data_IF_450090585611
#
_entry.id   IF_450090585611
#
_cell.length_a   1.000
_cell.length_b   1.000
_cell.length_c   1.000
_cell.angle_alpha   90.00
_cell.angle_beta   90.00
_cell.angle_gamma   90.00
#
_symmetry.space_group_name_H-M   'P 1'
#
loop_
_entity.id
_entity.type
_entity.pdbx_description
1 polymer ?
#
# COMPACT_ATOMS: atom_id res chain seq x y z
N UNK A 1 10.85 17.33 -6.91
CA UNK A 1 10.47 15.89 -6.50
C UNK A 1 10.20 15.53 -8.14
N UNK A 2 11.65 14.29 -8.47
CA UNK A 2 11.12 13.33 -10.36
C UNK A 2 10.06 12.52 -10.42
N UNK A 3 9.50 12.45 -11.10
CA UNK A 3 8.17 11.74 -11.50
C UNK A 3 8.61 10.71 -12.36
N UNK A 4 8.68 9.40 -11.57
CA UNK A 4 8.84 8.10 -12.06
C UNK A 4 7.30 7.61 -12.92
N UNK A 5 6.22 8.14 -12.73
CA UNK A 5 5.52 7.36 -13.44
C UNK A 5 3.83 8.56 -13.07
N UNK A 6 3.70 8.25 -14.68
CA UNK A 6 2.63 8.97 -14.66
C UNK A 6 1.50 8.43 -15.81
N UNK A 7 0.55 8.68 -15.10
CA UNK A 7 -0.86 7.77 -15.96
C UNK A 7 -1.84 9.22 -16.12
N UNK A 8 -2.50 9.04 -17.45
CA UNK A 8 -3.33 9.95 -17.52
C UNK A 8 -4.52 9.66 -18.77
N UNK A 9 -5.52 10.15 -17.97
CA UNK A 9 -6.81 9.34 -18.51
C UNK A 9 -6.96 7.99 -19.17
N UNK A 10 -6.55 6.74 -18.64
CA UNK A 10 -6.19 5.54 -18.65
C UNK A 10 -7.81 4.71 -18.84
N UNK A 11 -8.13 4.55 -20.13
CA UNK A 11 -9.40 3.89 -20.21
C UNK A 11 -8.57 2.33 -20.74
N UNK A 12 -9.54 1.14 -19.87
CA UNK A 12 -9.44 -0.06 -20.25
C UNK A 12 -10.86 -0.84 -20.73
N UNK A 13 -11.26 -1.08 -21.79
CA UNK A 13 -12.62 -1.46 -22.05
C UNK A 13 -12.45 -3.30 -22.48
N UNK A 14 -12.98 -4.53 -21.66
CA UNK A 14 -13.00 -5.95 -22.34
C UNK A 14 -14.58 -5.73 -22.68
N UNK A 15 -15.06 -6.18 -23.96
CA UNK A 15 -16.33 -6.27 -24.68
C UNK A 15 -16.97 -5.14 -24.03
N UNK A 16 -18.23 -5.04 -23.18
CA UNK A 16 -18.98 -3.58 -22.71
C UNK A 16 -18.81 -3.40 -21.46
N UNK A 17 -17.75 -3.90 -20.70
CA UNK A 17 -17.24 -3.34 -19.49
C UNK A 17 -15.91 -2.73 -19.10
N UNK A 18 -16.13 -1.63 -18.54
CA UNK A 18 -15.00 -0.68 -18.57
C UNK A 18 -14.10 -1.44 -17.46
N UNK A 19 -12.87 -2.09 -17.18
CA UNK A 19 -12.15 -2.62 -16.54
C UNK A 19 -11.01 -0.95 -16.22
N UNK A 20 -11.16 0.12 -16.75
CA UNK A 20 -10.25 0.91 -16.39
C UNK A 20 -10.88 2.28 -16.93
N UNK A 21 -11.70 3.10 -16.13
CA UNK A 21 -12.29 4.48 -16.53
C UNK A 21 -11.57 5.39 -16.12
N UNK A 22 -10.91 6.33 -17.21
CA UNK A 22 -10.34 7.26 -16.96
C UNK A 22 -8.94 7.82 -15.85
N UNK A 23 -8.40 6.47 -15.07
CA UNK A 23 -7.58 6.45 -14.66
C UNK A 23 -6.43 7.03 -14.89
N UNK A 24 -6.41 8.09 -13.46
CA UNK A 24 -5.31 9.09 -13.58
C UNK A 24 -4.38 9.40 -12.50
N UNK A 25 -3.12 9.47 -11.94
CA UNK A 25 -2.55 9.11 -11.02
C UNK A 25 -0.96 9.53 -11.28
N UNK A 26 -0.25 9.72 -10.20
CA UNK A 26 1.45 10.26 -10.28
C UNK A 26 2.35 9.48 -9.53
N UNK A 27 3.41 8.89 -9.44
CA UNK A 27 4.01 8.36 -8.60
C UNK A 27 5.31 8.83 -8.80
N UNK A 28 6.14 9.79 -7.52
CA UNK A 28 7.05 10.38 -7.35
C UNK A 28 8.84 9.45 -7.32
N UNK A 29 9.76 9.55 -7.53
CA UNK A 29 10.37 9.02 -6.79
C UNK A 29 10.80 8.65 -5.53
N UNK A 30 11.53 7.08 -5.13
CA UNK A 30 11.28 7.11 -3.64
C UNK A 30 9.52 6.74 -3.00
N UNK A 31 8.69 7.25 -3.44
CA UNK A 31 7.30 6.80 -3.11
C UNK A 31 7.23 5.28 -2.95
N UNK A 32 6.57 4.65 -1.72
CA UNK A 32 5.61 3.26 -1.73
C UNK A 32 4.70 3.81 -2.15
N UNK A 33 3.76 3.40 -3.41
CA UNK A 33 2.49 3.70 -3.45
C UNK A 33 1.89 2.37 -3.43
N UNK A 34 1.04 2.57 -2.53
CA UNK A 34 -0.29 1.53 -2.01
C UNK A 34 -1.50 1.83 -3.19
N UNK A 35 -2.32 0.95 -3.58
CA UNK A 35 -3.07 0.58 -4.28
C UNK A 35 -4.01 -0.19 -4.49
N UNK A 36 -5.49 0.71 -3.53
CA UNK A 36 -6.12 -0.19 -2.96
C UNK A 36 -7.38 -0.14 -3.44
N UNK A 37 -8.15 -1.04 -3.31
CA UNK A 37 -9.78 -1.73 -4.00
C UNK A 37 -9.97 -3.24 -3.77
N UNK A 38 -11.60 -3.20 -3.68
CA UNK A 38 -12.02 -4.55 -3.71
C UNK A 38 -11.40 -5.51 -5.16
N UNK A 39 -11.79 -6.61 -4.71
CA UNK A 39 -11.56 -7.56 -5.67
C UNK A 39 -12.35 -7.66 -6.58
N UNK A 40 -11.86 -7.17 -8.10
CA UNK A 40 -11.95 -6.59 -9.61
C UNK A 40 -12.43 -4.77 -9.31
N UNK A 41 -12.01 -4.51 -8.79
CA UNK A 41 -12.06 -2.76 -9.21
C UNK A 41 -11.01 -2.10 -9.90
N UNK A 42 -10.14 -3.43 -10.68
CA UNK A 42 -9.71 -2.75 -11.75
C UNK A 42 -7.70 -2.61 -10.79
N UNK A 43 -7.58 -2.92 -10.40
CA UNK A 43 -5.48 -2.68 -10.10
C UNK A 43 -5.05 -3.63 -10.65
N UNK A 44 -5.02 -4.98 -11.12
CA UNK A 44 -4.64 -5.88 -12.21
C UNK A 44 -4.32 -5.54 -13.12
N UNK A 45 -5.42 -4.53 -13.47
CA UNK A 45 -5.29 -4.43 -15.32
C UNK A 45 -4.85 -2.61 -15.44
N UNK A 46 -4.90 -2.21 -14.03
CA UNK A 46 -3.68 -0.92 -14.05
C UNK A 46 -2.80 -1.64 -14.37
N UNK A 47 -1.71 -2.28 -13.18
CA UNK A 47 -0.70 -2.62 -13.26
C UNK A 47 -0.03 -3.72 -14.54
N UNK A 48 -1.11 -3.77 -15.03
CA UNK A 48 -0.62 -4.61 -16.30
C UNK A 48 -0.61 -4.03 -17.31
N UNK A 49 -1.19 -2.72 -17.31
CA UNK A 49 -1.16 -1.62 -18.04
C UNK A 49 0.10 -0.53 -18.39
N UNK A 50 0.37 -0.58 -16.71
CA UNK A 50 1.52 0.32 -16.68
C UNK A 50 3.11 -0.75 -16.83
N UNK A 51 3.30 -1.63 -16.57
CA UNK A 51 3.77 -2.77 -17.22
C UNK A 51 3.65 -3.13 -18.88
N UNK A 52 3.07 -2.86 -19.62
CA UNK A 52 2.84 -2.72 -20.83
C UNK A 52 2.85 -4.21 -21.08
N UNK A 53 1.85 -4.67 -20.33
CA UNK A 53 1.57 -6.57 -20.52
C UNK A 53 -0.01 -6.39 -21.04
N UNK A 54 -0.66 -5.65 -21.11
CA UNK A 54 -1.96 -5.29 -21.99
C UNK A 54 -1.88 -3.83 -22.30
N UNK A 55 -2.68 -3.42 -23.44
CA UNK A 55 -2.43 -1.84 -24.18
C UNK A 55 -4.26 -1.45 -23.40
N UNK A 56 -3.89 0.04 -22.95
CA UNK A 56 -4.98 0.89 -22.70
C UNK A 56 -6.02 1.02 -24.17
N UNK A 57 -7.11 1.12 -23.67
CA UNK A 57 -8.15 1.74 -25.43
C UNK A 57 -7.67 3.29 -25.96
N UNK A 58 -7.32 4.24 -24.56
CA UNK A 58 -6.92 5.48 -24.99
C UNK A 58 -6.15 5.78 -23.22
N UNK A 59 -5.85 6.73 -23.49
CA UNK A 59 -4.99 7.85 -22.19
C UNK A 59 -3.35 7.31 -22.29
N UNK A 60 -2.59 7.97 -21.67
CA UNK A 60 -1.39 7.48 -21.76
C UNK A 60 -1.02 7.03 -20.28
N UNK A 61 0.06 6.60 -20.78
CA UNK A 61 1.09 6.00 -19.42
C UNK A 61 3.14 6.71 -20.15
N UNK A 62 3.31 7.10 -19.41
CA UNK A 62 4.57 7.72 -19.15
C UNK A 62 5.51 7.13 -18.07
N UNK A 63 6.81 6.22 -18.14
CA UNK A 63 7.59 5.63 -17.25
C UNK A 63 8.77 6.58 -17.42
N UNK A 64 9.18 7.25 -16.23
CA UNK A 64 10.89 8.01 -16.28
C UNK A 64 10.97 8.91 -17.81
N UNK A 65 9.49 9.51 -17.98
CA UNK A 65 9.34 10.17 -19.05
C UNK A 65 8.97 9.81 -20.57
N UNK A 66 9.29 8.23 -20.59
CA UNK A 66 9.11 7.95 -21.49
C UNK A 66 7.99 7.97 -22.26
N UNK A 67 7.46 8.32 -23.63
CA UNK A 67 5.93 8.31 -24.03
C UNK A 67 6.36 7.30 -25.33
N UNK A 68 6.97 7.59 -26.33
CA UNK A 68 6.96 6.86 -27.17
C UNK A 68 7.64 4.92 -27.40
N UNK A 69 7.65 4.26 -28.08
CA UNK A 69 7.75 3.01 -27.82
C UNK A 69 9.46 2.41 -28.18
N UNK A 70 10.33 3.54 -28.98
CA UNK A 70 11.64 3.33 -28.59
C UNK A 70 12.16 3.39 -27.27
N UNK A 71 11.77 4.75 -26.58
CA UNK A 71 12.41 5.05 -25.48
C UNK A 71 11.94 4.03 -24.02
N UNK A 72 10.46 3.52 -24.02
CA UNK A 72 9.71 2.25 -23.48
C UNK A 72 10.29 1.26 -23.04
N UNK A 73 11.56 0.63 -24.24
CA UNK A 73 11.98 -0.82 -23.99
C UNK A 73 13.29 -0.23 -22.74
N UNK A 74 13.84 1.28 -23.00
CA UNK A 74 14.86 1.27 -22.11
C UNK A 74 13.91 1.43 -20.79
N UNK A 75 13.08 2.17 -20.49
CA UNK A 75 12.15 2.21 -19.14
C UNK A 75 12.22 1.03 -18.81
N UNK A 76 11.60 -0.01 -19.62
CA UNK A 76 11.08 -1.46 -18.93
C UNK A 76 12.40 -2.33 -18.58
N UNK A 77 13.31 -2.03 -18.57
CA UNK A 77 14.58 -2.10 -18.07
C UNK A 77 14.85 -2.16 -16.77
N UNK A 78 14.62 -0.71 -16.68
CA UNK A 78 14.47 -0.18 -15.16
C UNK A 78 13.32 -0.63 -14.08
N UNK A 79 12.07 -1.17 -14.73
CA UNK A 79 11.13 -1.69 -14.08
C UNK A 79 10.77 -3.36 -13.82
N UNK A 80 10.81 -3.79 -12.51
CA UNK A 80 11.05 -4.89 -11.80
C UNK A 80 9.11 -5.46 -11.40
N UNK A 81 8.87 -6.27 -12.09
CA UNK A 81 7.31 -6.67 -11.92
C UNK A 81 6.99 -8.20 -11.63
N UNK A 82 6.24 -8.33 -10.42
CA UNK A 82 5.88 -9.30 -10.02
C UNK A 82 4.22 -9.23 -9.66
N UNK A 83 3.29 -9.63 -11.14
CA UNK A 83 2.04 -9.28 -11.43
C UNK A 83 1.44 -11.14 -11.31
N UNK A 84 0.40 -11.51 -10.52
CA UNK A 84 -0.14 -12.68 -10.12
C UNK A 84 0.54 -13.58 -9.45
N UNK A 85 0.93 -15.20 -10.31
CA UNK A 85 2.34 -15.66 -9.23
C UNK A 85 2.90 -15.69 -9.41
N UNK A 86 4.13 -15.51 -8.36
CA UNK A 86 5.64 -15.29 -9.10
C UNK A 86 6.05 -16.79 -9.57
N UNK A 87 6.63 -16.50 -11.03
CA UNK A 87 7.08 -17.91 -12.26
C UNK A 87 8.71 -17.92 -11.76
N UNK A 88 8.46 -19.51 -11.57
CA UNK A 88 10.38 -19.87 -11.14
C UNK A 88 10.60 -21.23 -11.41
N UNK A 89 11.43 -21.55 -11.82
CA UNK A 89 11.61 -23.20 -12.46
C UNK A 89 11.40 -24.23 -10.95
N UNK A 90 10.38 -24.75 -11.42
CA UNK A 90 10.24 -25.83 -9.90
C UNK A 90 11.37 -26.41 -9.32
N UNK A 91 12.38 -27.03 -10.51
CA UNK A 91 13.50 -27.93 -10.59
C UNK A 91 14.78 -27.40 -9.92
N UNK A 92 14.60 -26.33 -9.70
CA UNK A 92 15.94 -25.48 -9.59
C UNK A 92 16.06 -24.78 -8.22
N UNK A 93 17.22 -24.44 -7.58
CA UNK A 93 16.99 -23.89 -6.18
C UNK A 93 16.61 -22.44 -6.86
N UNK A 94 16.90 -21.26 -5.42
CA UNK A 94 17.18 -19.72 -5.31
C UNK A 94 17.95 -18.90 -6.23
N UNK A 95 19.58 -19.83 -5.85
CA UNK A 95 20.83 -19.27 -6.87
C UNK A 95 20.51 -20.14 -8.46
N UNK A 96 19.91 -21.42 -8.61
CA UNK A 96 19.70 -21.19 -10.15
C UNK A 96 18.84 -20.72 -10.37
N UNK A 97 17.26 -20.37 -10.30
CA UNK A 97 16.79 -19.64 -10.73
C UNK A 97 17.46 -17.77 -11.13
N UNK A 98 18.07 -17.35 -10.27
CA UNK A 98 18.54 -16.03 -10.32
C UNK A 98 19.68 -16.18 -11.56
N UNK A 99 20.16 -17.16 -11.28
CA UNK A 99 21.41 -17.21 -12.28
C UNK A 99 21.17 -17.69 -13.95
N UNK A 100 20.00 -18.60 -13.70
CA UNK A 100 19.37 -18.32 -15.09
C UNK A 100 18.74 -16.93 -15.80
N UNK A 101 18.04 -16.27 -14.83
CA UNK A 101 17.73 -14.46 -14.88
C UNK A 101 18.82 -14.01 -15.28
N UNK A 102 19.71 -13.94 -14.35
CA UNK A 102 21.51 -13.10 -14.67
C UNK A 102 21.74 -13.56 -16.27
N UNK A 103 21.96 -14.61 -16.80
CA UNK A 103 22.46 -15.34 -17.92
C UNK A 103 21.67 -14.79 -19.12
N UNK A 104 20.05 -14.51 -19.04
CA UNK A 104 18.95 -14.17 -20.03
C UNK A 104 18.97 -12.68 -20.20
N UNK A 105 19.83 -11.97 -18.87
CA UNK A 105 19.66 -10.51 -19.23
C UNK A 105 21.38 -10.62 -19.16
N UNK A 106 21.89 -11.41 -19.44
CA UNK A 106 23.72 -11.05 -20.20
C UNK A 106 24.17 -10.71 -18.94
N UNK A 107 24.23 -10.80 -17.87
CA UNK A 107 24.84 -10.25 -16.70
C UNK A 107 25.66 -10.76 -16.54
N UNK A 108 27.41 -10.10 -16.43
CA UNK A 108 28.64 -10.96 -16.40
C UNK A 108 29.07 -10.97 -14.51
N UNK A 109 29.62 -12.28 -14.46
CA UNK A 109 29.67 -12.20 -13.31
C UNK A 109 28.92 -12.39 -11.88
N UNK A 110 27.67 -13.40 -12.22
CA UNK A 110 26.36 -12.80 -11.50
C UNK A 110 26.66 -13.18 -9.50
N UNK A 111 27.23 -13.77 -9.54
CA UNK A 111 27.74 -14.80 -7.94
C UNK A 111 27.53 -13.78 -7.21
N UNK A 112 28.13 -12.57 -6.87
CA UNK A 112 27.61 -11.55 -6.15
C UNK A 112 26.70 -10.87 -5.81
N UNK A 113 26.44 -10.42 -7.30
CA UNK A 113 24.60 -9.84 -7.59
C UNK A 113 23.56 -10.90 -6.82
N UNK A 114 23.79 -11.85 -6.68
CA UNK A 114 22.95 -13.09 -6.58
C UNK A 114 22.72 -13.24 -5.03
N UNK A 115 23.92 -13.53 -4.58
CA UNK A 115 24.34 -13.38 -2.90
C UNK A 115 23.43 -12.44 -2.49
N UNK A 116 23.99 -11.07 -2.94
CA UNK A 116 23.20 -9.66 -2.24
C UNK A 116 21.73 -9.85 -2.21
N UNK A 117 21.38 -10.25 -3.58
CA UNK A 117 19.74 -10.18 -3.75
C UNK A 117 19.08 -11.54 -2.99
N UNK A 118 20.19 -12.23 -2.86
CA UNK A 118 18.97 -13.20 -1.82
C UNK A 118 19.41 -12.92 -0.73
N UNK A 119 20.00 -11.97 0.14
CA UNK A 119 20.62 -11.72 1.19
C UNK A 119 19.04 -10.73 1.50
N UNK A 120 19.00 -9.60 0.66
CA UNK A 120 17.55 -8.60 0.90
C UNK A 120 16.84 -9.37 0.73
N UNK A 121 15.85 -10.58 0.07
CA UNK A 121 14.77 -10.84 0.00
C UNK A 121 14.82 -12.28 1.60
N UNK A 122 15.83 -12.50 2.26
CA UNK A 122 16.12 -12.91 3.26
C UNK A 122 15.66 -14.83 2.42
N UNK A 123 16.75 -14.82 1.76
CA UNK A 123 16.35 -16.62 0.91
C UNK A 123 18.04 -16.95 0.93
N UNK A 124 18.87 -16.01 2.16
CA UNK A 124 20.32 -16.82 1.80
C UNK A 124 20.73 -18.36 2.04
N UNK A 125 19.64 -18.71 3.30
CA UNK A 125 19.82 -20.34 3.76
C UNK A 125 18.79 -21.00 3.12
N UNK A 126 18.54 -20.61 2.06
CA UNK A 126 17.95 -21.74 1.70
C UNK A 126 18.78 -22.95 0.61
N UNK A 127 19.74 -22.96 0.65
CA UNK A 127 20.53 -23.86 0.14
C UNK A 127 20.48 -24.72 -1.08
N UNK A 128 20.58 -26.01 -0.96
CA UNK A 128 19.77 -26.75 -1.99
C UNK A 128 18.33 -26.95 -2.13
N UNK A 129 17.60 -25.86 -1.80
CA UNK A 129 15.97 -26.50 -1.30
C UNK A 129 15.43 -25.68 -2.73
N UNK A 130 14.75 -26.96 -3.75
CA UNK A 130 13.95 -26.53 -4.72
C UNK A 130 12.79 -25.33 -4.71
N UNK A 131 12.50 -24.71 -5.39
CA UNK A 131 11.43 -23.96 -5.86
C UNK A 131 9.96 -24.70 -5.93
N UNK A 132 9.86 -25.81 -5.93
CA UNK A 132 8.61 -26.55 -6.01
C UNK A 132 8.42 -26.32 -4.51
N UNK A 133 9.23 -26.66 -3.36
CA UNK A 133 9.41 -26.92 -1.89
C UNK A 133 9.21 -25.85 -1.20
N UNK A 134 9.19 -24.59 -2.12
CA UNK A 134 9.39 -23.21 -1.02
C UNK A 134 7.86 -23.18 -0.54
N UNK A 135 7.65 -22.72 0.80
CA UNK A 135 6.20 -21.88 1.15
C UNK A 135 6.03 -20.65 0.26
N UNK A 136 4.50 -20.36 0.31
CA UNK A 136 4.07 -19.42 -0.45
C UNK A 136 4.98 -17.94 0.00
N UNK A 137 5.22 -17.58 0.89
CA UNK A 137 6.22 -16.15 1.29
C UNK A 137 7.63 -16.52 0.79
N UNK A 138 8.20 -17.62 0.68
CA UNK A 138 9.31 -18.25 0.16
C UNK A 138 9.29 -17.91 -1.33
N UNK A 139 8.06 -18.23 -2.20
CA UNK A 139 7.87 -18.44 -3.39
C UNK A 139 8.07 -16.85 -3.83
N UNK A 140 6.81 -16.13 -3.21
CA UNK A 140 7.40 -14.67 -3.54
C UNK A 140 8.35 -13.68 -3.17
N UNK A 141 9.15 -14.11 -2.07
CA UNK A 141 10.47 -13.67 -1.97
C UNK A 141 11.19 -13.58 -2.95
N UNK A 142 11.23 -14.98 -3.71
CA UNK A 142 11.80 -15.02 -5.11
C UNK A 142 11.64 -14.66 -6.55
N UNK A 143 10.25 -14.49 -6.44
CA UNK A 143 9.58 -13.79 -7.26
C UNK A 143 10.10 -12.00 -7.27
N UNK A 144 10.10 -11.53 -6.45
CA UNK A 144 10.63 -10.05 -5.94
C UNK A 144 12.29 -10.07 -6.24
N UNK A 145 13.22 -10.90 -6.01
CA UNK A 145 14.83 -11.62 -6.10
C UNK A 145 14.64 -11.51 -7.50
N UNK A 146 13.91 -12.11 -8.59
CA UNK A 146 14.22 -12.01 -9.98
C UNK A 146 13.39 -10.91 -10.59
N UNK A 147 12.70 -9.91 -10.05
CA UNK A 147 12.53 -8.68 -10.36
C UNK A 147 13.48 -7.50 -10.21
N UNK A 148 14.30 -8.35 -9.14
CA UNK A 148 15.46 -7.08 -8.36
C UNK A 148 17.15 -7.25 -9.06
N UNK A 149 17.22 -8.22 -9.92
CA UNK A 149 18.25 -8.88 -10.77
C UNK A 149 18.77 -7.42 -11.48
N UNK A 150 17.63 -7.16 -12.54
CA UNK A 150 18.09 -5.75 -13.35
C UNK A 150 18.44 -4.67 -12.65
N UNK A 151 18.25 -4.25 -11.25
CA UNK A 151 18.54 -3.38 -10.19
C UNK A 151 17.21 -2.27 -11.01
N UNK A 152 16.14 -2.70 -10.71
CA UNK A 152 14.93 -1.50 -10.88
C UNK A 152 14.69 -0.46 -10.45
N UNK A 153 14.62 0.38 -10.60
CA UNK A 153 14.35 1.93 -10.24
C UNK A 153 12.75 1.79 -9.60
N UNK A 154 12.05 1.46 -10.76
CA UNK A 154 10.10 1.06 -10.37
C UNK A 154 9.83 -0.70 -9.81
N UNK A 155 9.55 -0.55 -8.62
CA UNK A 155 8.53 -2.23 -8.69
C UNK A 155 7.21 -2.14 -8.97
N UNK A 156 6.74 -3.39 -9.22
CA UNK A 156 5.11 -3.22 -9.34
C UNK A 156 5.14 -4.76 -9.04
N UNK A 157 4.14 -4.34 -7.90
CA UNK A 157 3.86 -5.93 -6.93
C UNK A 157 2.60 -6.05 -6.70
N UNK A 158 1.76 -6.80 -7.49
CA UNK A 158 0.31 -6.96 -7.44
C UNK A 158 -0.43 -8.30 -6.36
N UNK A 159 -0.55 -7.74 -5.02
CA UNK A 159 -1.54 -8.42 -4.01
C UNK A 159 -0.14 -9.17 -3.75
N UNK A 160 0.71 -8.79 -3.16
CA UNK A 160 2.27 -9.37 -2.94
C UNK A 160 2.24 -10.47 -1.49
N UNK A 161 1.18 -9.27 -0.52
CA UNK A 161 1.11 -10.60 0.86
C UNK A 161 0.28 -11.20 0.87
N UNK A 162 -1.11 -11.41 0.04
CA UNK A 162 -1.98 -12.31 -0.40
C UNK A 162 -2.15 -13.95 -0.09
N UNK A 163 -2.30 -14.59 1.55
CA UNK A 163 -1.97 -15.53 1.47
C UNK A 163 -0.69 -15.66 2.62
N UNK A 164 -0.27 -15.06 3.00
CA UNK A 164 1.04 -14.68 3.61
C UNK A 164 0.48 -14.88 5.22
N UNK A 165 1.17 -15.75 6.13
CA UNK A 165 0.67 -15.57 7.51
C UNK A 165 1.46 -14.25 7.99
N UNK A 166 0.70 -14.17 9.33
CA UNK A 166 1.40 -12.31 10.01
C UNK A 166 3.36 -12.21 10.04
N UNK A 167 3.50 -13.56 9.87
CA UNK A 167 4.85 -13.39 10.20
C UNK A 167 5.31 -12.73 8.48
N UNK A 168 5.17 -13.94 7.86
CA UNK A 168 5.66 -13.42 6.53
C UNK A 168 5.18 -11.80 6.01
N UNK A 169 4.25 -11.46 6.63
CA UNK A 169 3.14 -9.94 5.97
C UNK A 169 4.43 -8.74 6.79
N UNK A 170 4.73 -9.26 7.75
CA UNK A 170 5.52 -8.08 8.55
C UNK A 170 6.96 -8.37 7.81
N UNK A 171 7.53 -9.67 7.82
CA UNK A 171 9.10 -9.78 7.26
C UNK A 171 8.95 -8.95 5.84
N UNK A 172 7.61 -9.37 4.70
CA UNK A 172 7.70 -8.79 3.48
C UNK A 172 7.84 -6.86 3.72
N UNK A 173 7.33 -6.57 4.47
CA UNK A 173 6.78 -5.18 5.04
C UNK A 173 8.66 -4.68 5.27
N UNK A 174 9.14 -4.81 6.25
CA UNK A 174 10.55 -4.69 6.30
C UNK A 174 11.38 -4.68 5.11
N UNK A 175 11.61 -5.82 4.42
CA UNK A 175 12.64 -6.19 2.89
C UNK A 175 11.54 -4.61 1.69
N UNK A 176 10.38 -4.56 1.85
CA UNK A 176 10.04 -3.39 1.07
C UNK A 176 10.64 -2.13 1.47
N UNK A 177 10.14 -1.79 3.03
CA UNK A 177 11.22 -0.63 3.54
C UNK A 177 12.44 -0.54 3.42
N UNK A 178 13.74 -1.80 3.59
CA UNK A 178 14.70 -1.38 3.35
C UNK A 178 15.16 -1.33 1.96
N UNK A 179 14.61 -1.84 0.61
CA UNK A 179 14.80 -1.93 -0.12
C UNK A 179 14.91 -0.58 -1.00
N UNK A 180 13.00 0.25 -0.56
CA UNK A 180 13.58 1.37 -0.43
C UNK A 180 14.17 2.42 -0.55
N UNK A 181 14.51 2.30 1.08
CA UNK A 181 15.38 3.37 1.94
C UNK A 181 16.87 2.97 1.20
N UNK A 182 17.42 1.97 1.12
CA UNK A 182 18.75 1.15 1.38
C UNK A 182 19.48 1.42 -0.32
N UNK A 183 18.61 0.85 -1.71
CA UNK A 183 18.43 1.32 -2.97
C UNK A 183 17.87 1.93 -3.61
N UNK A 184 16.52 3.17 -3.08
CA UNK A 184 16.02 4.07 -3.69
C UNK A 184 14.66 3.80 -4.67
N UNK A 185 14.80 1.82 -4.43
CA UNK A 185 13.55 1.72 -5.11
C UNK A 185 12.31 2.26 -5.09
N UNK A 186 11.82 2.94 -6.03
CA UNK A 186 10.37 3.24 -6.12
C UNK A 186 8.97 2.47 -6.23
N UNK A 187 8.27 2.34 -5.19
CA UNK A 187 7.11 0.68 -5.35
C UNK A 187 5.75 1.38 -6.01
N UNK A 188 5.07 0.09 -6.57
CA UNK A 188 3.74 0.29 -6.46
C UNK A 188 2.80 -0.89 -6.11
N UNK A 189 2.00 -0.97 -5.15
CA UNK A 189 1.72 -2.31 -4.41
C UNK A 189 0.43 -1.89 -4.21
N UNK A 190 -0.30 -3.46 -4.77
CA UNK A 190 -1.73 -3.25 -5.00
C UNK A 190 -2.24 -4.22 -3.56
N UNK A 191 -2.83 -4.04 -2.78
CA UNK A 191 -3.89 -5.24 -2.28
C UNK A 191 -5.27 -4.87 -1.29
N UNK A 192 -6.03 -5.53 -1.28
CA UNK A 192 -7.47 -5.13 -1.13
C UNK A 192 -7.39 -4.74 0.67
N UNK A 193 -6.29 -5.33 1.53
CA UNK A 193 -6.29 -4.72 2.92
C UNK A 193 -5.27 -3.74 3.22
N UNK A 194 -6.45 -2.55 3.41
CA UNK A 194 -5.25 -1.01 3.74
C UNK A 194 -4.83 -1.39 4.76
N UNK A 195 -4.95 -1.72 6.18
CA UNK A 195 -4.40 -1.80 7.09
C UNK A 195 -2.80 -1.97 7.10
N UNK A 196 -2.75 -3.14 6.18
CA UNK A 196 -1.27 -3.92 5.98
C UNK A 196 -0.54 -3.08 5.47
N UNK A 197 -1.05 -2.21 4.09
CA UNK A 197 -0.53 -1.31 3.13
C UNK A 197 -0.41 0.13 4.07
N UNK A 198 -0.96 0.23 4.76
CA UNK A 198 -0.53 1.43 5.77
C UNK A 198 0.56 1.48 6.54
N UNK A 199 0.33 0.66 6.73
CA UNK A 199 1.76 0.01 7.63
C UNK A 199 3.33 0.77 6.27
N UNK A 200 3.40 0.59 5.33
CA UNK A 200 4.44 0.64 4.51
C UNK A 200 4.27 1.25 3.33
N UNK A 201 3.19 1.77 2.92
CA UNK A 201 2.85 3.20 1.78
C UNK A 201 3.51 4.05 2.63
N UNK A 202 3.51 5.10 1.73
CA UNK A 202 3.96 6.56 1.95
C UNK A 202 2.52 7.64 1.07
N UNK A 203 2.02 6.53 0.00
CA UNK A 203 0.95 7.62 -0.85
C UNK A 203 -0.42 6.36 -1.07
N UNK A 204 -1.45 6.93 -1.08
CA UNK A 204 -2.46 6.13 -1.28
C UNK A 204 -3.43 5.94 -2.67
N UNK A 205 -3.94 5.66 -3.09
CA UNK A 205 -4.52 5.57 -4.28
C UNK A 205 -5.49 4.53 -4.28
N UNK A 206 -6.95 4.95 -3.91
CA UNK A 206 -8.49 4.01 -3.98
C UNK A 206 -8.55 3.77 -5.33
N UNK A 207 -8.64 2.81 -5.72
CA UNK A 207 -9.35 2.41 -6.88
C UNK A 207 -11.10 1.61 -6.88
N UNK A 208 -12.01 2.10 -7.15
CA UNK A 208 -13.28 1.38 -7.18
C UNK A 208 -14.02 1.33 -8.67
N UNK A 209 -14.68 -0.05 -8.99
CA UNK A 209 -15.15 0.17 -10.38
C UNK A 209 -14.32 0.49 -11.70
N UNK A 210 -12.83 0.35 -11.83
CA UNK A 210 -12.15 1.22 -12.42
C UNK A 210 -11.80 2.18 -12.73
N UNK A 211 -12.18 3.41 -11.77
CA UNK A 211 -11.95 4.92 -11.42
C UNK A 211 -11.45 4.72 -10.25
N UNK A 212 -10.67 5.85 -10.47
CA UNK A 212 -9.55 6.20 -9.36
C UNK A 212 -10.39 7.37 -8.55
N UNK A 213 -11.07 6.86 -7.22
CA UNK A 213 -11.75 7.09 -6.54
C UNK A 213 -11.58 8.33 -5.40
N UNK A 214 -9.93 8.13 -5.25
CA UNK A 214 -9.38 8.78 -4.01
C UNK A 214 -7.95 8.82 -4.26
N UNK A 215 -6.85 9.79 -3.86
CA UNK A 215 -5.43 9.70 -3.61
C UNK A 215 -5.00 10.42 -2.12
N UNK A 216 -3.90 10.06 -1.54
CA UNK A 216 -3.65 10.74 0.01
C UNK A 216 -2.49 10.42 0.02
N UNK A 217 -1.84 11.03 1.12
CA UNK A 217 -0.54 10.44 1.63
C UNK A 217 -0.68 10.15 2.54
N UNK A 218 0.33 9.33 3.49
CA UNK A 218 0.02 8.64 5.46
C UNK A 218 -0.39 10.30 6.26
N UNK A 219 0.39 11.72 5.58
CA UNK A 219 0.21 12.22 6.66
C UNK A 219 -1.59 13.24 6.05
N UNK A 220 -2.09 13.27 5.19
CA UNK A 220 -3.40 13.63 5.07
C UNK A 220 -4.35 12.60 5.57
N UNK A 221 -4.01 11.38 5.84
CA UNK A 221 -4.76 10.37 6.86
C UNK A 221 -4.60 10.44 8.31
N UNK A 222 -2.91 10.41 8.63
CA UNK A 222 -2.94 10.71 9.94
C UNK A 222 -3.35 12.25 10.66
N UNK A 223 -3.60 13.48 9.84
CA UNK A 223 -4.35 14.67 10.21
C UNK A 223 -5.69 13.95 10.33
N UNK A 224 -6.45 13.43 9.30
CA UNK A 224 -8.02 13.20 9.12
C UNK A 224 -7.96 12.01 10.45
N UNK A 225 -7.30 11.53 11.05
CA UNK A 225 -7.47 10.44 11.83
C UNK A 225 -7.02 10.67 13.32
N UNK A 226 -7.32 12.29 13.65
CA UNK A 226 -6.66 12.77 14.65
C UNK A 226 -7.68 11.63 16.08
N UNK A 227 -6.83 11.41 16.97
CA UNK A 227 -7.30 10.83 18.10
C UNK A 227 -8.49 11.50 18.59
N UNK A 228 -9.65 10.91 18.90
CA UNK A 228 -10.74 11.28 19.69
C UNK A 228 -11.38 10.49 21.24
N UNK A 229 -11.40 10.68 21.57
CA UNK A 229 -12.09 10.53 22.88
C UNK A 229 -13.80 10.44 22.76
N UNK A 230 -14.47 9.40 22.95
CA UNK A 230 -15.89 8.76 22.83
C UNK A 230 -16.15 9.04 24.26
N UNK A 231 -17.25 9.86 24.50
CA UNK A 231 -18.01 9.96 25.77
C UNK A 231 -19.81 9.40 25.21
N UNK A 232 -19.84 8.53 26.27
CA UNK A 232 -21.73 8.37 26.26
C UNK A 232 -21.99 8.67 27.27
N UNK A 233 -23.20 9.04 26.93
CA UNK A 233 -23.53 10.10 28.39
C UNK A 233 -25.27 10.42 28.11
N UNK A 234 -25.88 10.86 29.01
CA UNK A 234 -27.52 10.58 28.92
C UNK A 234 -27.47 12.70 29.31
N UNK A 235 -26.49 13.44 29.37
CA UNK A 235 -26.49 13.96 29.96
C UNK A 235 -26.11 15.29 28.91
N UNK A 236 -26.00 15.03 27.68
CA UNK A 236 -25.63 15.37 26.48
C UNK A 236 -24.59 17.02 26.29
N UNK A 237 -25.98 17.52 26.79
CA UNK A 237 -25.96 19.48 26.70
C UNK A 237 -25.56 19.63 27.78
N UNK A 238 -25.04 19.52 28.90
CA UNK A 238 -24.41 19.51 29.86
C UNK A 238 -22.58 18.96 29.65
N UNK A 239 -22.65 18.10 29.27
CA UNK A 239 -21.40 17.15 29.21
C UNK A 239 -20.52 18.27 27.54
N UNK A 240 -21.52 18.54 26.87
CA UNK A 240 -21.09 19.49 25.82
C UNK A 240 -20.76 20.71 26.25
N UNK A 241 -21.22 21.32 26.73
CA UNK A 241 -20.84 22.84 27.00
C UNK A 241 -19.74 22.84 28.56
N UNK A 242 -19.77 21.71 29.05
CA UNK A 242 -18.16 21.59 30.06
C UNK A 242 -17.19 21.32 29.40
N UNK A 243 -17.29 20.32 28.20
CA UNK A 243 -16.32 20.22 27.51
C UNK A 243 -15.67 21.33 26.54
N UNK A 244 -16.23 22.43 26.27
CA UNK A 244 -15.98 23.23 25.32
C UNK A 244 -15.89 24.22 25.98
N UNK A 245 -16.62 24.64 26.79
CA UNK A 245 -16.70 26.28 27.90
C UNK A 245 -15.64 26.07 28.81
N UNK A 246 -15.46 24.94 29.50
CA UNK A 246 -14.39 24.94 30.84
C UNK A 246 -13.21 24.30 30.30
N UNK A 247 -13.48 22.96 29.70
CA UNK A 247 -12.04 22.49 29.48
C UNK A 247 -11.52 22.49 27.95
N UNK A 248 -12.03 23.52 27.34
CA UNK A 248 -11.61 23.99 26.04
C UNK A 248 -11.26 22.95 24.74
N UNK A 249 -11.79 21.49 25.05
CA UNK A 249 -11.78 21.04 23.64
C UNK A 249 -13.10 21.20 22.59
N UNK A 250 -12.20 20.74 21.24
CA UNK A 250 -13.48 20.75 20.40
C UNK A 250 -14.36 19.54 20.18
N UNK A 251 -15.50 19.68 19.61
CA UNK A 251 -16.34 18.50 19.72
C UNK A 251 -16.26 18.37 18.04
N UNK A 252 -16.13 17.16 16.93
CA UNK A 252 -16.45 16.50 16.36
C UNK A 252 -18.28 15.65 16.32
N UNK A 253 -18.51 15.63 15.33
CA UNK A 253 -20.15 15.24 14.92
C UNK A 253 -19.66 13.72 15.64
N UNK A 254 -20.87 13.33 16.31
CA UNK A 254 -20.69 11.93 16.70
C UNK A 254 -21.79 11.30 15.57
N UNK A 255 -21.78 9.76 15.51
CA UNK A 255 -22.64 9.26 14.55
C UNK A 255 -23.81 8.49 15.13
N UNK A 256 -24.11 8.77 16.59
CA UNK A 256 -25.10 8.14 17.60
C UNK A 256 -25.65 9.68 18.44
N UNK A 257 -26.53 9.63 18.74
CA UNK A 257 -27.29 10.83 19.46
C UNK A 257 -26.83 10.84 20.90
N UNK A 258 -26.38 9.49 21.52
CA UNK A 258 -25.73 9.26 23.05
C UNK A 258 -24.21 9.68 23.57
N UNK A 259 -23.86 9.79 21.95
CA UNK A 259 -22.25 10.04 22.09
C UNK A 259 -21.95 11.31 21.94
N UNK A 260 -20.48 11.59 22.18
CA UNK A 260 -20.07 12.97 22.03
C UNK A 260 -18.33 12.67 22.03
N UNK A 261 -17.62 12.91 20.43
CA UNK A 261 -16.70 12.81 20.04
C UNK A 261 -15.96 13.91 20.26
N UNK A 262 -14.92 13.60 21.45
CA UNK A 262 -14.16 15.01 22.06
C UNK A 262 -12.51 14.90 21.00
N UNK A 263 -12.00 15.98 20.64
CA UNK A 263 -10.43 15.92 19.75
C UNK A 263 -9.57 16.03 21.34
N UNK A 264 -9.41 15.16 21.42
CA UNK A 264 -7.89 15.05 22.75
C UNK A 264 -7.35 13.36 22.33
N UNK A 265 -6.22 13.73 22.90
CA UNK A 265 -5.30 12.59 23.17
C UNK A 265 -5.79 11.47 24.55
N UNK A 266 -5.20 10.31 23.49
CA UNK A 266 -5.70 9.07 24.78
C UNK A 266 -5.41 9.85 26.12
N UNK A 267 -4.41 10.39 26.63
CA UNK A 267 -3.33 10.62 27.80
C UNK A 267 -4.43 11.39 28.76
N UNK A 268 -5.49 12.45 27.99
CA UNK A 268 -6.29 13.28 28.25
C UNK A 268 -7.49 12.92 28.81
N UNK A 269 -7.75 11.73 28.53
CA UNK A 269 -9.16 11.03 29.05
C UNK A 269 -9.30 11.01 30.41
N UNK A 270 -8.06 10.48 31.23
CA UNK A 270 -8.35 10.46 32.79
C UNK A 270 -8.89 12.04 33.09
N UNK A 271 -8.49 12.71 32.73
CA UNK A 271 -8.69 14.35 33.30
C UNK A 271 -10.35 14.21 33.08
N UNK A 272 -10.64 14.24 31.58
CA UNK A 272 -11.95 14.70 31.39
C UNK A 272 -12.57 14.04 31.95
N UNK A 273 -12.34 12.67 32.34
CA UNK A 273 -13.37 11.88 33.29
C UNK A 273 -13.46 12.24 34.62
N UNK A 274 -12.52 12.61 34.75
CA UNK A 274 -12.51 13.94 36.53
C UNK A 274 -13.04 14.78 36.29
N UNK A 275 -13.38 15.54 35.61
CA UNK A 275 -13.52 16.85 35.75
C UNK A 275 -15.27 16.35 34.92
N UNK A 276 -15.77 15.41 34.28
CA UNK A 276 -17.04 15.31 33.70
C UNK A 276 -17.92 14.58 35.48
N UNK A 277 -16.88 13.56 36.35
CA UNK A 277 -17.51 13.38 37.52
C UNK A 277 -18.12 14.20 38.46
N UNK A 278 -16.72 15.01 38.58
CA UNK A 278 -17.03 16.41 39.25
C UNK A 278 -17.88 17.11 39.22
N UNK A 279 -18.53 17.17 37.58
CA UNK A 279 -19.35 17.85 37.48
C UNK A 279 -20.70 17.61 37.43
N UNK A 280 -20.93 15.68 38.10
CA UNK A 280 -22.16 15.30 38.14
C UNK A 280 -22.79 15.30 37.02
N UNK A 281 -21.85 15.13 35.97
CA UNK A 281 -22.26 14.41 34.71
C UNK A 281 -22.60 13.02 34.78
N UNK A 282 -23.47 12.70 34.30
CA UNK A 282 -23.60 10.50 33.90
C UNK A 282 -22.85 10.40 32.98
N UNK A 283 -21.67 9.51 33.26
CA UNK A 283 -20.38 8.82 32.27
C UNK A 283 -20.90 7.25 32.05
N UNK A 284 -21.94 6.78 31.32
CA UNK A 284 -22.31 5.67 30.94
C UNK A 284 -20.78 4.73 30.44
N UNK A 285 -20.17 5.51 29.20
CA UNK A 285 -18.53 5.03 28.83
C UNK A 285 -18.09 5.96 28.65
N UNK A 286 -16.46 6.25 29.16
CA UNK A 286 -15.21 7.10 27.96
C UNK A 286 -14.65 6.04 27.84
N UNK A 287 -13.99 6.31 26.13
CA UNK A 287 -12.82 5.69 26.04
C UNK A 287 -11.89 6.48 24.91
N UNK A 288 -10.86 6.33 24.51
CA UNK A 288 -9.86 6.98 23.34
C UNK A 288 -10.25 5.79 22.03
N UNK A 289 -10.90 6.15 20.92
CA UNK A 289 -11.02 6.00 19.71
C UNK A 289 -10.16 6.76 18.71
N UNK A 290 -9.42 5.80 17.96
CA UNK A 290 -8.77 6.30 16.45
C UNK A 290 -9.70 6.09 15.81
N UNK A 291 -10.10 6.91 14.52
CA UNK A 291 -10.89 6.75 13.00
C UNK A 291 -10.20 5.20 12.44
N UNK A 292 -11.09 4.52 12.04
CA UNK A 292 -10.89 3.27 11.77
C UNK A 292 -10.27 3.48 10.35
N UNK A 293 -9.40 3.20 10.10
CA UNK A 293 -8.53 2.24 8.61
C UNK A 293 -9.74 1.63 7.56
N UNK A 294 -10.35 0.88 7.75
CA UNK A 294 -11.48 0.62 7.33
C UNK A 294 -12.77 1.51 6.98
N UNK A 295 -13.50 1.85 8.09
CA UNK A 295 -14.27 2.85 8.17
C UNK A 295 -13.84 4.01 6.80
N UNK A 296 -13.07 4.52 7.11
CA UNK A 296 -12.39 6.05 5.99
C UNK A 296 -12.53 5.68 4.66
N UNK A 297 -11.64 4.18 4.32
CA UNK A 297 -11.88 3.91 3.20
C UNK A 297 -13.14 3.21 2.68
N UNK A 298 -14.11 2.99 3.66
CA UNK A 298 -15.37 2.80 2.78
C UNK A 298 -16.35 3.64 2.83
N UNK A 299 -16.15 4.69 3.94
CA UNK A 299 -16.24 6.08 3.03
C UNK A 299 -15.99 7.02 2.01
N UNK A 300 -14.68 6.75 1.78
CA UNK A 300 -14.46 6.97 -0.20
C UNK A 300 -14.78 6.22 -1.07
N UNK A 301 -15.39 5.27 -0.84
CA UNK A 301 -15.68 4.35 -1.42
C UNK A 301 -17.35 4.18 -2.28
N UNK A 302 -18.50 4.56 -0.84
CA UNK A 302 -19.75 5.53 -0.79
C UNK A 302 -20.53 6.29 -2.17
#
# INVERSE_FOLDING_TARGET
>A
MQTVLEVKQVTKQYGQQYALDHVSLSIQKGDIYGLIGKNGAGKTTLLKTISRLIHANSGTVSVFGSQNSKEWNEALRKIGTVIETPVAYNQMTAYQNLNYYCKVHQIAQPDQLIKETLAYVGLSNTGKKKFRNFSLGMKQRLGIAIALINKPELMILDEPINGLDPLGIKEFRLMIQRLNQELGITFIISSHILSELYLVATKFGVIDQGRLVAEFTKDDFDRASEDYIVLKTSDRDQAANLIQEKLHYQLKDADKPDELHIVAQEQELNDINRELVLSNIHVNAIYAAHKDLEKYFTDLVQ
#
